data_IF_023716697877
#
_entry.id   IF_023716697877
#
_cell.length_a   1.000
_cell.length_b   1.000
_cell.length_c   1.000
_cell.angle_alpha   90.00
_cell.angle_beta   90.00
_cell.angle_gamma   90.00
#
_symmetry.space_group_name_H-M   'P 1'
#
loop_
_entity.id
_entity.type
_entity.pdbx_description
1 polymer ?
#
# COMPACT_ATOMS: atom_id res chain seq x y z
N UNK A 1 -5.73 35.87 -23.70
CA UNK A 1 -4.68 35.15 -24.25
C UNK A 1 -5.47 33.59 -24.33
N UNK A 2 -5.88 32.79 -25.51
CA UNK A 2 -6.66 31.41 -25.48
C UNK A 2 -5.70 30.26 -25.56
N UNK A 3 -5.89 29.26 -24.66
CA UNK A 3 -4.95 28.31 -24.56
C UNK A 3 -5.54 27.02 -24.82
N UNK A 4 -4.91 26.17 -25.94
CA UNK A 4 -4.96 24.82 -26.30
C UNK A 4 -5.05 23.57 -25.50
N UNK A 5 -6.00 22.67 -24.51
CA UNK A 5 -5.56 22.04 -23.61
C UNK A 5 -6.04 20.56 -23.83
N UNK A 6 -5.29 19.70 -23.48
CA UNK A 6 -5.96 18.29 -23.06
C UNK A 6 -6.12 17.78 -21.77
N UNK A 7 -7.36 17.26 -21.76
CA UNK A 7 -7.78 16.94 -19.70
C UNK A 7 -7.92 15.35 -19.87
N UNK A 8 -6.94 14.65 -18.97
CA UNK A 8 -7.73 13.73 -18.61
C UNK A 8 -9.21 13.25 -18.37
N UNK A 9 -9.68 12.00 -17.70
CA UNK A 9 -11.09 12.04 -17.92
C UNK A 9 -11.48 12.40 -16.33
N UNK A 10 -10.52 12.45 -15.73
CA UNK A 10 -10.65 13.05 -14.29
C UNK A 10 -10.58 14.93 -14.17
N UNK A 11 -10.13 15.44 -15.13
CA UNK A 11 -10.29 16.72 -15.40
C UNK A 11 -9.00 17.53 -15.38
N UNK A 12 -8.01 16.61 -15.09
CA UNK A 12 -6.45 17.15 -15.05
C UNK A 12 -5.73 17.26 -16.05
N UNK A 13 -5.39 18.60 -16.45
CA UNK A 13 -4.57 19.50 -17.69
C UNK A 13 -3.37 18.54 -17.55
N UNK A 14 -3.62 17.75 -18.72
CA UNK A 14 -2.50 17.09 -19.65
C UNK A 14 -1.05 18.17 -20.54
N UNK A 15 -1.29 18.49 -21.39
CA UNK A 15 -0.70 19.21 -22.48
C UNK A 15 -1.54 20.44 -22.55
N UNK A 16 -0.75 21.57 -22.83
CA UNK A 16 -1.08 22.77 -23.00
C UNK A 16 -0.64 23.45 -24.15
N UNK A 17 -1.17 24.44 -25.10
CA UNK A 17 -0.39 24.64 -26.47
C UNK A 17 -0.86 26.70 -26.17
N UNK A 18 -0.29 27.43 -26.30
CA UNK A 18 -0.75 28.95 -26.94
C UNK A 18 -1.05 29.22 -28.20
N UNK A 19 -2.53 29.45 -28.54
CA UNK A 19 -3.04 29.57 -29.66
C UNK A 19 -2.49 30.14 -30.37
N UNK A 20 -2.49 31.62 -30.10
CA UNK A 20 -1.46 32.37 -31.42
C UNK A 20 -0.23 31.94 -31.83
N UNK A 21 0.29 31.23 -30.96
CA UNK A 21 1.65 30.11 -31.40
C UNK A 21 1.64 29.07 -32.51
N UNK A 22 0.25 29.36 -32.97
CA UNK A 22 0.20 27.82 -34.03
C UNK A 22 -0.52 28.41 -35.43
N UNK A 23 -0.85 27.74 -36.40
CA UNK A 23 -1.36 27.58 -37.07
C UNK A 23 -2.82 27.05 -37.12
N UNK A 24 -3.67 27.44 -37.61
CA UNK A 24 -5.22 27.12 -37.94
C UNK A 24 -5.22 25.71 -38.71
N UNK A 25 -4.58 25.33 -39.42
CA UNK A 25 -4.57 23.45 -39.17
C UNK A 25 -4.49 22.68 -38.06
N UNK A 26 -2.63 23.26 -37.74
CA UNK A 26 -2.66 22.47 -36.47
C UNK A 26 -3.46 22.71 -35.05
N UNK A 27 -4.53 23.92 -34.94
CA UNK A 27 -5.33 23.94 -34.05
C UNK A 27 -6.64 22.63 -34.31
N UNK A 28 -7.13 23.11 -35.63
CA UNK A 28 -8.01 21.99 -36.07
C UNK A 28 -7.70 20.60 -35.54
N UNK A 29 -6.82 19.93 -36.00
CA UNK A 29 -6.15 19.05 -35.60
C UNK A 29 -6.20 18.86 -34.30
N UNK A 30 -5.61 19.83 -33.22
CA UNK A 30 -5.85 19.14 -31.64
C UNK A 30 -7.12 19.06 -31.46
N UNK A 31 -7.90 20.33 -31.53
CA UNK A 31 -9.50 19.75 -31.55
C UNK A 31 -10.13 18.90 -31.78
N UNK A 32 -9.80 18.17 -32.95
CA UNK A 32 -10.32 16.98 -33.52
C UNK A 32 -9.82 15.78 -32.79
N UNK A 33 -8.71 15.60 -32.41
CA UNK A 33 -7.85 14.69 -31.30
C UNK A 33 -8.17 14.80 -29.66
N UNK A 34 -9.43 15.83 -29.20
CA UNK A 34 -9.95 15.81 -28.22
C UNK A 34 -9.21 17.00 -27.14
N UNK A 35 -8.98 18.05 -27.90
CA UNK A 35 -8.20 19.67 -27.58
C UNK A 35 -9.38 20.55 -26.85
N UNK A 36 -9.36 21.39 -26.17
CA UNK A 36 -10.38 21.58 -25.69
C UNK A 36 -9.67 23.71 -25.86
N UNK A 37 -10.01 24.55 -26.65
CA UNK A 37 -9.87 25.98 -25.84
C UNK A 37 -10.40 26.40 -24.38
N UNK A 38 -9.03 27.12 -24.20
CA UNK A 38 -9.74 27.71 -22.84
C UNK A 38 -8.85 29.08 -22.28
N UNK A 39 -9.58 29.95 -22.01
CA UNK A 39 -9.29 31.12 -21.78
C UNK A 39 -8.29 31.79 -20.66
N UNK A 40 -7.65 32.62 -21.43
CA UNK A 40 -6.94 33.13 -19.86
C UNK A 40 -7.21 32.77 -18.37
N UNK A 41 -8.16 33.32 -18.11
CA UNK A 41 -8.78 33.66 -16.60
C UNK A 41 -8.99 32.34 -16.34
N UNK A 42 -9.89 31.44 -16.93
CA UNK A 42 -9.51 29.37 -16.74
C UNK A 42 -8.56 29.16 -16.18
N UNK A 43 -7.38 29.47 -17.38
CA UNK A 43 -5.87 28.95 -17.21
C UNK A 43 -5.58 29.14 -16.25
N UNK A 44 -5.30 30.37 -15.94
CA UNK A 44 -4.97 30.88 -14.30
C UNK A 44 -5.54 30.39 -13.03
N UNK A 45 -6.92 30.04 -13.45
CA UNK A 45 -7.82 29.37 -12.31
C UNK A 45 -6.94 27.85 -12.03
N UNK A 46 -7.06 27.07 -13.48
CA UNK A 46 -6.15 25.71 -13.65
C UNK A 46 -4.63 25.84 -12.86
N UNK A 47 -4.19 26.95 -13.11
CA UNK A 47 -2.54 26.83 -12.47
C UNK A 47 -3.02 27.08 -11.30
N UNK A 48 -3.81 27.67 -10.04
CA UNK A 48 -4.07 28.09 -8.97
C UNK A 48 -3.52 29.68 -8.66
N UNK A 49 -3.52 30.82 -9.49
CA UNK A 49 -2.95 31.63 -9.87
C UNK A 49 -4.09 32.53 -9.13
N UNK A 50 -5.10 32.71 -9.46
CA UNK A 50 -6.05 33.16 -8.77
C UNK A 50 -6.42 33.40 -7.42
N UNK A 51 -6.85 32.14 -6.97
CA UNK A 51 -6.78 31.79 -5.41
C UNK A 51 -6.28 30.83 -4.83
N UNK A 52 -4.92 30.90 -5.21
CA UNK A 52 -4.04 30.02 -4.63
C UNK A 52 -4.04 28.12 -4.41
N UNK A 53 -5.37 27.71 -5.51
CA UNK A 53 -5.76 26.42 -5.55
C UNK A 53 -5.73 25.99 -6.80
N UNK A 54 -5.08 24.88 -6.90
CA UNK A 54 -5.10 23.82 -8.38
C UNK A 54 -6.68 23.61 -8.84
N UNK A 55 -7.51 23.94 -9.54
CA UNK A 55 -8.41 23.67 -9.61
C UNK A 55 -8.63 22.41 -11.39
N UNK A 56 -9.03 21.43 -10.93
CA UNK A 56 -9.40 20.50 -12.26
C UNK A 56 -10.61 20.99 -13.13
N UNK A 57 -11.22 20.66 -14.18
CA UNK A 57 -12.28 21.02 -15.20
C UNK A 57 -13.24 19.65 -15.15
N UNK A 58 -14.36 19.78 -14.84
CA UNK A 58 -15.47 18.68 -14.84
C UNK A 58 -16.82 19.53 -15.55
N UNK A 59 -17.45 18.67 -16.09
CA UNK A 59 -18.75 18.90 -17.18
C UNK A 59 -19.84 18.24 -15.92
N UNK A 60 -20.53 19.31 -15.58
CA UNK A 60 -21.55 19.06 -14.80
C UNK A 60 -23.05 19.72 -15.45
N UNK A 61 -23.99 18.77 -15.77
CA UNK A 61 -25.34 19.14 -15.93
C UNK A 61 -25.41 19.49 -17.72
N UNK A 62 -24.20 19.51 -18.48
CA UNK A 62 -23.71 19.86 -19.81
C UNK A 62 -23.21 21.25 -19.88
N UNK A 63 -22.29 21.45 -18.61
CA UNK A 63 -21.87 22.93 -18.26
C UNK A 63 -20.49 22.77 -17.80
N UNK A 64 -19.48 23.30 -18.14
CA UNK A 64 -18.17 23.08 -18.00
C UNK A 64 -17.98 23.69 -16.57
N UNK A 65 -17.89 23.29 -15.53
CA UNK A 65 -16.97 23.98 -14.13
C UNK A 65 -15.48 23.81 -13.49
N UNK A 66 -15.26 24.44 -12.98
CA UNK A 66 -13.49 24.22 -12.72
C UNK A 66 -14.20 24.47 -11.09
N UNK A 67 -13.27 22.68 -10.50
CA UNK A 67 -13.57 22.88 -9.16
C UNK A 67 -12.15 22.35 -8.13
N UNK A 68 -11.54 23.04 -7.13
CA UNK A 68 -11.04 23.04 -6.47
C UNK A 68 -10.17 21.56 -6.80
N UNK A 69 -9.16 21.07 -6.89
CA UNK A 69 -8.50 19.62 -6.76
C UNK A 69 -8.81 18.98 -4.92
N UNK A 70 -9.14 18.08 -5.21
CA UNK A 70 -9.30 17.23 -4.27
C UNK A 70 -8.37 17.31 -3.12
N UNK A 71 -8.31 17.26 -2.03
CA UNK A 71 -6.87 17.02 -1.10
C UNK A 71 -6.16 15.55 -1.23
N UNK A 72 -4.89 15.53 -1.96
CA UNK A 72 -4.03 13.99 -2.00
C UNK A 72 -4.26 13.32 -0.99
N UNK A 73 -4.72 12.11 -0.90
CA UNK A 73 -5.33 11.26 0.17
C UNK A 73 -4.11 10.17 -0.42
N UNK A 74 -2.76 9.65 0.09
CA UNK A 74 -2.25 9.00 0.19
C UNK A 74 -2.65 7.21 -0.06
N UNK A 75 -2.41 6.73 -1.22
CA UNK A 75 -2.90 5.12 -1.09
C UNK A 75 -2.12 4.30 0.46
N UNK A 76 -2.82 3.77 0.63
CA UNK A 76 -1.87 2.47 1.74
C UNK A 76 -0.75 1.55 1.40
N UNK A 77 -0.67 1.96 0.01
CA UNK A 77 0.71 1.06 -0.62
C UNK A 77 1.67 2.19 -0.41
N UNK A 78 1.42 3.30 -0.50
CA UNK A 78 2.37 4.69 -0.17
C UNK A 78 2.43 5.22 0.93
N UNK A 79 1.52 4.53 1.96
CA UNK A 79 1.68 4.84 3.09
C UNK A 79 2.62 3.83 3.63
N UNK A 80 2.03 2.55 3.13
CA UNK A 80 3.27 1.02 3.85
C UNK A 80 4.79 1.32 3.23
N UNK A 81 5.13 2.00 2.26
CA UNK A 81 6.34 2.52 1.59
C UNK A 81 6.71 3.41 2.37
N UNK A 82 6.53 4.28 2.85
CA UNK A 82 6.24 5.78 3.86
C UNK A 82 6.90 4.92 5.02
N UNK A 83 5.94 4.73 5.67
CA UNK A 83 6.48 3.33 6.94
C UNK A 83 7.38 2.47 6.79
N UNK A 84 7.77 1.85 5.91
CA UNK A 84 9.00 1.14 5.35
C UNK A 84 9.78 2.12 5.57
N UNK A 85 10.16 2.66 4.73
CA UNK A 85 11.27 3.29 4.79
C UNK A 85 12.07 4.21 6.01
N UNK A 86 10.71 4.39 6.23
CA UNK A 86 11.11 5.19 8.29
C UNK A 86 11.64 4.57 9.29
N UNK A 87 10.74 3.19 9.54
CA UNK A 87 11.08 1.92 10.10
C UNK A 87 12.65 1.45 9.57
N UNK A 88 13.19 1.20 8.05
CA UNK A 88 14.53 1.41 8.02
C UNK A 88 16.06 1.77 8.01
N UNK A 89 15.18 3.31 8.03
CA UNK A 89 16.46 4.36 8.46
C UNK A 89 16.54 4.38 10.28
N UNK A 90 15.62 3.96 11.02
CA UNK A 90 15.52 3.98 12.78
C UNK A 90 16.12 2.98 13.03
N UNK A 91 15.58 1.18 12.37
CA UNK A 91 16.72 0.20 12.55
C UNK A 91 18.27 -0.10 11.78
N UNK A 92 18.47 1.13 10.97
CA UNK A 92 20.06 1.35 10.69
C UNK A 92 20.71 2.40 12.25
N UNK A 93 20.04 2.88 12.62
CA UNK A 93 20.42 4.00 13.90
C UNK A 93 20.38 3.12 15.00
N UNK A 94 19.77 1.68 15.26
CA UNK A 94 20.05 1.27 16.03
C UNK A 94 21.38 0.15 16.19
N UNK A 95 21.17 -0.48 14.52
CA UNK A 95 22.27 -1.49 14.77
C UNK A 95 24.07 -0.28 14.59
N UNK A 96 23.58 0.65 14.07
CA UNK A 96 25.33 1.41 14.52
C UNK A 96 25.15 1.92 16.04
N UNK A 97 24.37 2.35 16.77
CA UNK A 97 24.24 2.43 18.01
C UNK A 97 24.50 0.97 19.00
N UNK A 98 24.26 -0.17 18.30
CA UNK A 98 24.60 -1.36 19.04
C UNK A 98 25.93 -1.68 18.77
N UNK A 99 26.56 -1.29 17.77
CA UNK A 99 28.09 -1.76 17.36
C UNK A 99 29.10 -0.93 17.92
N UNK A 100 28.48 0.49 18.27
CA UNK A 100 29.32 1.44 19.06
C UNK A 100 29.59 0.98 20.30
N UNK A 101 28.09 1.29 21.00
CA UNK A 101 27.90 0.31 22.46
C UNK A 101 28.90 -1.32 22.83
N UNK A 102 28.74 -2.04 21.79
CA UNK A 102 29.71 -3.13 21.89
C UNK A 102 30.98 -2.94 21.72
N UNK A 103 31.52 -1.85 20.93
CA UNK A 103 33.09 -1.54 20.89
C UNK A 103 33.44 -1.05 22.66
N UNK A 104 32.77 0.03 23.07
CA UNK A 104 32.67 0.50 24.43
C UNK A 104 32.37 -0.67 25.56
N UNK A 105 32.35 -1.85 25.18
CA UNK A 105 32.08 -2.62 26.15
C UNK A 105 30.55 -2.81 27.12
N UNK A 106 29.79 -2.04 26.85
CA UNK A 106 28.27 -1.53 27.46
C UNK A 106 27.37 -3.02 26.87
N UNK A 107 26.21 -2.79 28.10
CA UNK A 107 25.24 -3.73 28.15
C UNK A 107 24.01 -3.40 26.54
N UNK A 108 24.13 -4.88 25.36
CA UNK A 108 23.33 -4.65 24.62
C UNK A 108 21.85 -5.12 24.35
N UNK A 109 22.01 -5.55 25.53
CA UNK A 109 20.59 -5.92 26.27
C UNK A 109 19.42 -5.34 25.48
N UNK A 110 19.28 -3.86 26.12
CA UNK A 110 18.59 -2.84 25.84
C UNK A 110 18.33 -2.75 24.50
N UNK A 111 19.21 -2.74 23.64
CA UNK A 111 19.06 -2.28 22.60
C UNK A 111 18.42 -3.20 21.14
N UNK A 112 19.14 -4.69 21.98
CA UNK A 112 18.14 -5.54 21.27
C UNK A 112 17.01 -5.73 21.27
N UNK A 113 16.42 -5.26 22.79
CA UNK A 113 15.38 -5.25 23.19
C UNK A 113 14.32 -4.44 22.18
N UNK A 114 15.04 -3.06 22.35
CA UNK A 114 14.70 -2.25 21.81
C UNK A 114 14.05 -2.44 19.67
N UNK A 115 15.23 -3.26 19.14
CA UNK A 115 15.27 -3.51 17.89
C UNK A 115 14.09 -4.62 17.48
N UNK A 116 14.02 -5.90 18.56
CA UNK A 116 13.11 -6.82 17.93
C UNK A 116 11.51 -5.81 18.46
N UNK A 117 11.46 -4.79 19.21
CA UNK A 117 9.71 -4.22 19.73
C UNK A 117 9.80 -3.42 18.56
N UNK A 118 10.63 -2.79 17.95
CA UNK A 118 10.83 -2.11 16.80
C UNK A 118 9.95 -2.70 15.41
N UNK A 119 10.78 -4.03 15.30
CA UNK A 119 10.57 -5.22 14.15
C UNK A 119 8.79 -5.34 14.31
N UNK A 120 8.44 -5.65 15.57
CA UNK A 120 6.97 -5.88 15.86
C UNK A 120 5.79 -4.89 15.35
N UNK A 121 6.51 -3.74 15.79
CA UNK A 121 5.57 -2.48 15.69
C UNK A 121 5.41 -2.16 14.18
N UNK A 122 5.98 -3.03 13.26
CA UNK A 122 6.11 -2.20 11.76
C UNK A 122 4.74 -3.21 11.22
N UNK A 123 3.58 -2.61 10.98
CA UNK A 123 2.76 -2.84 9.94
C UNK A 123 2.83 -3.77 8.82
N UNK A 124 2.17 -4.74 8.67
CA UNK A 124 2.13 -5.97 7.98
C UNK A 124 2.70 -5.55 6.08
N UNK A 125 1.83 -4.54 5.96
CA UNK A 125 2.12 -4.03 4.20
C UNK A 125 3.31 -3.00 4.46
N UNK A 126 4.09 -2.68 5.35
CA UNK A 126 5.63 -2.07 5.51
C UNK A 126 6.59 -2.69 6.02
N UNK A 127 6.41 -4.36 6.46
CA UNK A 127 6.97 -5.10 6.39
C UNK A 127 7.55 -6.14 4.96
N UNK A 128 6.59 -5.91 4.49
CA UNK A 128 6.68 -7.01 3.10
C UNK A 128 7.35 -5.60 1.89
N UNK A 129 7.21 -4.54 2.11
CA UNK A 129 8.10 -3.79 1.83
C UNK A 129 9.44 -3.67 2.25
N UNK A 130 9.84 -4.28 3.33
CA UNK A 130 11.29 -4.71 3.42
C UNK A 130 11.18 -5.67 4.24
N UNK A 131 10.77 -7.22 3.49
CA UNK A 131 10.93 -8.09 4.06
C UNK A 131 12.04 -8.74 4.60
N UNK A 132 13.44 -8.51 3.87
CA UNK A 132 14.87 -8.58 3.94
C UNK A 132 15.49 -8.33 5.36
N UNK A 133 15.17 -7.46 5.89
CA UNK A 133 15.27 -7.51 7.48
C UNK A 133 14.56 -8.16 8.41
N UNK A 134 13.75 -8.98 8.23
CA UNK A 134 13.49 -10.04 9.20
C UNK A 134 14.15 -10.83 9.31
N UNK A 135 14.03 -11.61 10.54
CA UNK A 135 15.09 -13.05 10.44
C UNK A 135 14.24 -13.88 9.49
N UNK A 136 15.57 -14.55 10.00
CA UNK A 136 15.21 -16.18 9.11
C UNK A 136 14.32 -16.83 10.45
N UNK A 137 13.44 -17.95 9.66
CA UNK A 137 12.84 -18.73 11.08
C UNK A 137 13.96 -19.92 11.27
N UNK A 138 13.97 -19.92 12.36
CA UNK A 138 15.02 -21.38 13.14
C UNK A 138 13.85 -21.75 14.23
N UNK A 139 14.19 -23.56 14.11
CA UNK A 139 13.94 -24.64 14.58
C UNK A 139 14.67 -24.85 15.82
N UNK A 140 15.49 -23.77 16.25
CA UNK A 140 16.81 -24.42 16.93
C UNK A 140 16.34 -23.83 18.65
N UNK A 141 15.06 -24.41 19.00
CA UNK A 141 14.62 -23.92 20.49
C UNK A 141 15.19 -22.40 20.69
N UNK A 142 14.46 -21.43 19.82
CA UNK A 142 14.14 -20.24 19.66
C UNK A 142 12.75 -19.71 20.42
N UNK A 143 13.11 -18.81 21.12
CA UNK A 143 11.91 -17.67 21.11
C UNK A 143 11.08 -17.21 20.85
N UNK A 144 9.64 -17.37 20.55
CA UNK A 144 9.50 -16.40 19.80
C UNK A 144 8.09 -15.67 20.63
N UNK A 145 7.90 -14.27 20.31
CA UNK A 145 6.86 -13.85 21.01
C UNK A 145 5.84 -13.55 19.73
N UNK A 146 4.76 -13.26 20.13
CA UNK A 146 3.53 -12.72 19.15
C UNK A 146 3.65 -11.36 18.53
N UNK A 147 3.48 -11.03 17.70
CA UNK A 147 3.49 -10.48 16.81
C UNK A 147 5.15 -10.87 15.90
N UNK A 148 5.87 -11.31 16.16
CA UNK A 148 7.28 -11.59 15.68
C UNK A 148 7.09 -12.02 13.99
N UNK A 149 7.96 -11.26 13.20
CA UNK A 149 7.78 -11.33 12.19
C UNK A 149 8.75 -12.43 11.61
N UNK A 150 8.87 -13.58 11.10
CA UNK A 150 10.37 -14.05 10.29
C UNK A 150 9.76 -14.61 8.44
N UNK A 151 11.07 -14.13 7.90
CA UNK A 151 11.69 -15.34 6.83
C UNK A 151 11.42 -16.60 6.60
N UNK A 152 10.43 -17.61 5.89
CA UNK A 152 10.74 -18.79 5.36
C UNK A 152 10.47 -18.98 4.29
N UNK A 153 11.39 -19.88 3.64
CA UNK A 153 11.17 -19.94 2.26
C UNK A 153 10.67 -19.20 1.19
N UNK A 154 11.07 -17.66 1.65
CA UNK A 154 11.35 -16.13 0.45
C UNK A 154 9.74 -15.21 1.36
N UNK A 155 9.22 -16.43 2.25
CA UNK A 155 7.99 -16.14 2.45
C UNK A 155 8.01 -15.10 3.81
N UNK A 156 7.14 -14.14 4.38
CA UNK A 156 7.57 -13.24 5.50
C UNK A 156 6.31 -14.23 5.94
N UNK A 157 6.23 -14.26 7.34
CA UNK A 157 5.06 -14.94 8.58
C UNK A 157 5.28 -14.00 9.66
N UNK A 158 4.12 -14.45 9.98
CA UNK A 158 3.77 -13.52 11.58
C UNK A 158 3.22 -14.17 12.58
N UNK A 159 4.08 -14.32 13.52
CA UNK A 159 4.16 -15.09 14.75
C UNK A 159 2.48 -14.73 15.42
N UNK A 160 1.57 -15.63 15.72
CA UNK A 160 0.70 -15.97 16.36
C UNK A 160 0.46 -16.12 17.60
N UNK A 161 1.12 -16.98 18.63
CA UNK A 161 1.26 -16.72 19.82
C UNK A 161 2.78 -17.19 20.21
N UNK A 162 3.23 -16.36 21.66
CA UNK A 162 4.76 -17.20 21.96
C UNK A 162 4.58 -18.91 22.14
N UNK A 163 5.62 -18.92 21.62
CA UNK A 163 6.03 -20.17 21.34
C UNK A 163 7.27 -20.33 21.57
N UNK A 164 8.03 -21.88 21.80
CA UNK A 164 9.68 -21.78 21.69
C UNK A 164 9.61 -22.54 20.89
N UNK A 165 10.73 -22.38 19.64
CA UNK A 165 10.15 -23.36 17.99
C UNK A 165 10.32 -24.47 18.48
N UNK A 166 10.22 -25.19 17.35
CA UNK A 166 10.90 -26.65 17.37
C UNK A 166 11.38 -27.45 15.79
N UNK A 167 12.33 -28.32 15.59
CA UNK A 167 12.48 -28.67 14.35
C UNK A 167 11.22 -28.59 13.09
N UNK A 168 10.45 -29.28 13.65
CA UNK A 168 9.24 -30.06 12.64
C UNK A 168 7.98 -29.29 13.09
N UNK A 169 8.07 -27.35 13.39
CA UNK A 169 6.89 -26.64 13.71
C UNK A 169 7.20 -25.26 12.49
N UNK A 170 7.46 -25.13 11.72
CA UNK A 170 7.97 -24.54 10.50
C UNK A 170 6.48 -23.78 9.58
N UNK A 171 6.86 -22.59 9.75
CA UNK A 171 5.84 -21.35 9.51
C UNK A 171 4.73 -22.21 8.62
N UNK A 172 4.53 -23.36 7.37
CA UNK A 172 4.10 -24.04 6.72
C UNK A 172 3.28 -25.04 7.09
N UNK A 173 3.96 -25.87 8.10
CA UNK A 173 3.58 -26.96 9.21
C UNK A 173 2.89 -26.93 10.15
N UNK A 174 2.99 -25.66 10.51
CA UNK A 174 2.27 -25.30 12.36
C UNK A 174 0.95 -24.00 11.96
N UNK A 175 0.28 -23.85 11.29
CA UNK A 175 -0.65 -22.61 10.82
C UNK A 175 -1.44 -22.37 11.96
N UNK A 176 -1.21 -23.08 13.34
CA UNK A 176 -1.93 -22.18 14.70
C UNK A 176 -0.55 -21.44 15.55
N UNK A 177 0.46 -21.73 15.11
CA UNK A 177 1.31 -20.81 15.53
C UNK A 177 2.19 -19.50 14.52
N UNK A 178 1.80 -19.28 13.12
CA UNK A 178 1.91 -18.74 12.07
C UNK A 178 1.06 -18.78 11.19
N UNK A 179 0.89 -17.40 10.82
CA UNK A 179 0.16 -16.73 9.42
C UNK A 179 1.21 -16.12 8.55
N UNK A 180 0.82 -16.46 7.48
CA UNK A 180 1.55 -15.74 5.84
C UNK A 180 1.28 -13.96 5.91
N UNK A 181 2.02 -13.14 6.01
CA UNK A 181 1.84 -12.00 5.95
C UNK A 181 1.28 -11.37 4.93
N UNK A 182 0.10 -10.89 4.42
CA UNK A 182 -0.36 -10.86 3.21
C UNK A 182 -0.65 -9.01 2.98
N UNK A 183 -0.44 -8.82 1.94
CA UNK A 183 -0.95 -7.11 1.89
C UNK A 183 -2.32 -7.31 1.86
N UNK A 184 -2.22 -5.55 2.07
CA UNK A 184 -4.57 -5.09 2.27
C UNK A 184 -4.31 -4.84 0.72
N UNK A 185 -3.59 -4.12 -0.22
CA UNK A 185 -3.19 -3.59 -1.45
C UNK A 185 -2.04 -4.47 -2.47
N UNK A 186 -2.20 -4.74 -3.62
CA UNK A 186 -1.30 -5.36 -4.82
C UNK A 186 -0.95 -6.60 -5.09
N UNK A 187 -0.96 -7.47 -4.31
CA UNK A 187 -1.21 -9.27 -4.87
C UNK A 187 -2.25 -9.49 -4.56
N UNK A 188 -3.80 -9.41 -4.85
CA UNK A 188 -4.68 -10.41 -4.05
C UNK A 188 -4.15 -12.04 -4.70
N UNK A 189 -3.95 -12.69 -3.52
CA UNK A 189 -3.61 -14.27 -3.10
C UNK A 189 -4.68 -14.95 -4.26
N UNK A 190 -4.58 -15.90 -4.09
CA UNK A 190 -6.13 -17.40 -4.52
C UNK A 190 -6.10 -17.28 -3.55
N UNK A 191 -7.63 -17.55 -3.14
CA UNK A 191 -8.11 -18.20 -1.88
C UNK A 191 -7.70 -19.27 -1.61
N UNK A 192 -7.07 -19.76 -0.18
CA UNK A 192 -6.67 -20.60 0.52
C UNK A 192 -7.57 -20.97 1.87
N UNK A 193 -7.86 -22.28 2.01
CA UNK A 193 -8.59 -22.47 3.23
C UNK A 193 -8.14 -22.12 4.65
N UNK A 194 -8.37 -21.72 5.62
CA UNK A 194 -7.79 -20.60 6.30
C UNK A 194 -7.52 -21.88 7.69
N UNK A 195 -7.54 -21.58 8.58
CA UNK A 195 -7.72 -22.36 9.78
C UNK A 195 -8.22 -21.73 10.43
N UNK A 196 -8.74 -21.79 11.87
CA UNK A 196 -9.75 -21.45 12.80
C UNK A 196 -8.49 -20.18 13.26
N UNK A 197 -7.26 -20.22 13.52
CA UNK A 197 -6.41 -19.50 14.07
C UNK A 197 -5.97 -18.06 12.92
N UNK A 198 -6.44 -19.09 12.17
CA UNK A 198 -5.58 -17.41 11.00
C UNK A 198 -6.82 -17.24 9.76
N UNK A 199 -8.16 -16.91 10.33
CA UNK A 199 -9.18 -16.72 9.62
C UNK A 199 -8.65 -15.59 8.53
N UNK A 200 -9.45 -15.13 7.76
CA UNK A 200 -9.86 -13.89 6.93
C UNK A 200 -10.51 -12.90 7.76
N UNK A 201 -9.95 -11.47 8.01
CA UNK A 201 -10.80 -10.63 8.42
C UNK A 201 -11.26 -9.77 7.41
N UNK A 202 -12.37 -9.17 7.73
CA UNK A 202 -12.82 -8.15 7.17
C UNK A 202 -12.19 -7.03 6.80
N UNK A 203 -12.36 -6.72 5.08
CA UNK A 203 -11.49 -5.95 4.53
C UNK A 203 -10.10 -7.00 3.33
N UNK A 204 -10.02 -8.06 4.16
CA UNK A 204 -9.10 -8.81 3.27
C UNK A 204 -9.92 -9.44 1.93
N UNK A 205 -8.99 -9.20 1.50
CA UNK A 205 -9.31 -9.48 -0.49
C UNK A 205 -8.69 -10.90 -1.01
N UNK A 206 -9.64 -11.61 -1.44
CA UNK A 206 -9.24 -12.94 -2.06
C UNK A 206 -9.26 -13.04 -3.98
N UNK A 207 -8.56 -13.74 -4.19
CA UNK A 207 -8.90 -14.06 -5.63
C UNK A 207 -9.68 -15.82 -5.52
N UNK A 208 -10.91 -16.14 -6.02
CA UNK A 208 -11.37 -16.98 -5.80
C UNK A 208 -12.43 -17.12 -7.46
N UNK A 209 -11.77 -18.46 -8.16
CA UNK A 209 -12.56 -18.52 -9.59
C UNK A 209 -12.49 -17.70 -10.57
N UNK A 210 -11.26 -16.88 -10.16
CA UNK A 210 -11.42 -15.82 -11.26
C UNK A 210 -11.65 -14.61 -11.20
N UNK A 211 -12.28 -14.02 -9.99
CA UNK A 211 -13.05 -13.16 -9.40
C UNK A 211 -12.35 -12.51 -7.78
N UNK A 212 -12.35 -11.51 -7.64
CA UNK A 212 -11.88 -11.07 -6.45
C UNK A 212 -12.83 -10.64 -5.65
N UNK A 213 -12.46 -11.14 -4.71
CA UNK A 213 -13.73 -10.89 -3.25
C UNK A 213 -13.34 -10.48 -2.20
N UNK A 214 -13.52 -9.66 -1.44
CA UNK A 214 -13.49 -9.16 -0.20
C UNK A 214 -14.34 -9.49 0.82
N UNK A 215 -13.73 -9.59 2.46
CA UNK A 215 -14.52 -10.48 3.22
C UNK A 215 -15.27 -9.48 3.65
N UNK A 216 -16.56 -9.59 4.36
CA UNK A 216 -17.00 -8.56 5.11
C UNK A 216 -17.56 -8.74 6.67
N UNK A 217 -16.68 -9.91 7.10
CA UNK A 217 -16.96 -10.19 8.25
C UNK A 217 -15.58 -10.64 8.92
N UNK A 218 -15.16 -10.46 10.32
CA UNK A 218 -14.09 -10.87 10.84
C UNK A 218 -14.54 -12.49 10.98
N UNK A 219 -13.07 -13.12 11.11
CA UNK A 219 -12.89 -14.95 11.33
C UNK A 219 -13.31 -15.46 10.46
N UNK A 220 -13.34 -15.19 9.04
CA UNK A 220 -14.07 -15.91 7.84
C UNK A 220 -13.02 -16.85 7.79
N UNK A 221 -14.02 -17.85 7.66
CA UNK A 221 -12.99 -19.26 7.53
C UNK A 221 -13.97 -20.41 6.26
N UNK A 222 -14.60 -19.25 5.75
CA UNK A 222 -15.08 -19.75 4.61
C UNK A 222 -15.27 -19.39 3.29
N UNK A 223 -15.19 -20.50 2.52
CA UNK A 223 -15.03 -19.59 0.58
C UNK A 223 -16.26 -18.85 0.27
N UNK A 224 -15.70 -17.99 -0.54
CA UNK A 224 -16.78 -17.63 -1.23
C UNK A 224 -17.85 -17.95 -2.13
N UNK A 225 -17.58 -19.30 -2.54
CA UNK A 225 -18.91 -20.14 -2.46
C UNK A 225 -19.78 -20.76 -1.60
N UNK A 226 -19.08 -21.21 -0.51
CA UNK A 226 -19.26 -21.68 0.78
C UNK A 226 -20.19 -20.70 1.58
N UNK A 227 -19.39 -19.49 1.66
CA UNK A 227 -20.64 -18.76 2.52
C UNK A 227 -20.90 -17.15 1.97
N UNK A 228 -21.40 -17.26 0.61
CA UNK A 228 -21.45 -15.70 -0.12
C UNK A 228 -21.89 -14.36 0.59
N UNK A 229 -22.71 -14.61 1.82
CA UNK A 229 -22.74 -13.49 2.59
C UNK A 229 -21.86 -13.26 3.51
N UNK A 230 -20.90 -14.03 3.51
CA UNK A 230 -19.55 -13.31 3.95
C UNK A 230 -18.75 -12.47 2.91
N UNK A 231 -18.88 -12.38 2.13
CA UNK A 231 -17.94 -12.17 0.63
C UNK A 231 -18.92 -11.17 0.09
N UNK A 232 -18.11 -9.69 -0.72
CA UNK A 232 -18.52 -9.29 -1.43
C UNK A 232 -17.33 -9.22 -2.91
N UNK A 233 -17.98 -9.31 -4.03
CA UNK A 233 -17.75 -9.60 -5.38
C UNK A 233 -16.59 -8.24 -5.29
N UNK A 234 -15.36 -7.78 -6.09
CA UNK A 234 -15.19 -6.54 -6.23
C UNK A 234 -14.55 -6.21 -7.28
N UNK A 235 -14.19 -5.33 -8.25
CA UNK A 235 -13.97 -5.05 -9.22
C UNK A 235 -12.35 -4.70 -9.02
N UNK A 236 -11.62 -5.10 -10.01
CA UNK A 236 -9.83 -4.70 -10.01
C UNK A 236 -9.53 -3.14 -10.07
#
# INVERSE_FOLDING_TARGET
MIYIIKFDEKGYRQETYVKDEMTEERIRELLDEGYIEVNEEDYQLLLGNIDGKVHIRKEVDGEVVYEEEPPYVPTQDELDEQEAAAAKNELQTLAVNAMMMSLADDDLVETKNTYQTKLRSISDGAALKMSEVFPYWSGNSKEYVKDDKVLYDGVLYKVLQNHTSQEGWTPTSAPSLFAKVLTSEGEILDWEQPSSTNPYMKGDKVKFNGKIYESLIDNNVWSPEAYPQGWKEVEE
#
